data_IF_450990888304
#
_entry.id   IF_450990888304
#
_cell.length_a   1.000
_cell.length_b   1.000
_cell.length_c   1.000
_cell.angle_alpha   90.00
_cell.angle_beta   90.00
_cell.angle_gamma   90.00
#
_symmetry.space_group_name_H-M   'P 1'
#
loop_
_entity.id
_entity.type
_entity.pdbx_description
1 polymer ?
#
# COMPACT_ATOMS: atom_id res chain seq x y z
N UNK A 1 -2.73 -2.00 -12.69
CA UNK A 1 -1.75 -0.86 -11.96
C UNK A 1 -0.97 -1.64 -11.17
N UNK A 2 -0.22 -0.84 -10.37
CA UNK A 2 0.42 -1.51 -8.79
C UNK A 2 0.28 -0.24 -8.11
N UNK A 3 0.65 -0.88 -6.98
CA UNK A 3 0.78 0.01 -5.92
C UNK A 3 2.18 0.13 -4.95
N UNK A 4 2.74 1.46 -5.67
CA UNK A 4 4.32 1.41 -5.78
C UNK A 4 4.65 1.07 -4.30
N UNK A 5 4.12 2.14 -2.74
CA UNK A 5 4.34 2.09 -1.66
C UNK A 5 4.09 0.69 -1.46
N UNK A 6 3.46 -0.15 -1.10
CA UNK A 6 3.47 -1.49 -0.86
C UNK A 6 4.39 -2.55 -1.34
N UNK A 7 4.44 -2.20 -2.52
CA UNK A 7 5.93 -3.08 -2.98
C UNK A 7 6.81 -2.51 -2.60
N UNK A 8 7.42 -1.72 -2.24
CA UNK A 8 8.27 -0.92 -1.74
C UNK A 8 8.40 -1.55 0.02
N UNK A 9 7.56 -1.09 0.61
CA UNK A 9 7.53 -1.92 2.41
C UNK A 9 7.55 -3.54 1.86
N UNK A 10 6.93 -4.20 1.28
CA UNK A 10 7.13 -5.57 1.05
C UNK A 10 8.38 -6.44 0.57
N UNK A 11 9.36 -5.35 -0.21
CA UNK A 11 10.92 -5.43 -0.97
C UNK A 11 11.80 -5.15 -0.40
N UNK A 12 11.37 -4.09 0.59
CA UNK A 12 12.72 -3.48 1.87
C UNK A 12 13.96 -4.32 1.94
N UNK A 13 13.27 -5.22 2.81
CA UNK A 13 14.26 -6.64 3.44
C UNK A 13 14.34 -7.38 2.17
N UNK A 14 14.16 -7.17 1.29
CA UNK A 14 14.67 -8.39 0.23
C UNK A 14 16.57 -8.59 -0.43
N UNK A 15 16.86 -7.44 -0.05
CA UNK A 15 18.56 -7.78 0.06
C UNK A 15 18.62 -6.38 1.46
N UNK A 16 19.89 -6.21 1.99
CA UNK A 16 20.27 -5.65 3.06
C UNK A 16 21.92 -4.67 3.04
N UNK A 17 22.27 -4.02 4.09
CA UNK A 17 23.15 -3.10 4.07
C UNK A 17 24.10 -3.81 4.87
N UNK A 18 25.32 -4.61 4.78
CA UNK A 18 26.14 -4.55 6.03
C UNK A 18 26.48 -3.51 6.73
N UNK A 19 26.62 -4.12 8.10
CA UNK A 19 26.45 -3.00 9.43
C UNK A 19 28.18 -2.85 9.27
N UNK A 20 28.56 -1.35 9.76
CA UNK A 20 29.87 -1.00 9.60
C UNK A 20 30.55 -1.26 11.29
N UNK A 21 31.88 -1.80 10.68
CA UNK A 21 32.35 -1.69 12.51
C UNK A 21 32.60 -0.08 13.11
N UNK A 22 32.54 0.52 12.30
CA UNK A 22 33.06 1.94 12.39
C UNK A 22 31.69 2.41 13.23
N UNK A 23 31.42 2.52 14.61
CA UNK A 23 30.05 3.16 15.41
C UNK A 23 29.74 4.01 14.95
N UNK A 24 30.17 5.14 14.17
CA UNK A 24 30.31 6.52 13.49
C UNK A 24 29.45 6.25 12.26
N UNK A 25 28.75 5.16 11.74
CA UNK A 25 29.01 5.01 10.45
C UNK A 25 28.01 3.37 10.65
N UNK A 26 27.36 3.30 11.77
CA UNK A 26 26.37 1.90 12.58
C UNK A 26 24.99 3.26 11.94
N UNK A 27 24.03 1.67 11.23
CA UNK A 27 23.08 1.79 10.73
C UNK A 27 21.67 1.13 11.38
N UNK A 28 20.74 1.53 11.58
CA UNK A 28 19.76 0.76 11.97
C UNK A 28 19.58 -0.91 11.69
N UNK A 29 19.63 -1.68 12.79
CA UNK A 29 19.52 -3.23 12.20
C UNK A 29 18.01 -3.49 11.49
N UNK A 30 17.15 -2.88 10.86
CA UNK A 30 16.27 -2.97 10.09
C UNK A 30 16.77 -3.33 9.26
N UNK A 31 17.25 -2.26 8.55
CA UNK A 31 18.28 -2.39 7.24
C UNK A 31 19.10 -3.30 7.11
N UNK A 32 19.76 -3.71 7.90
CA UNK A 32 20.57 -5.09 8.01
C UNK A 32 20.29 -6.14 7.70
N UNK A 33 18.98 -6.50 7.69
CA UNK A 33 18.38 -7.73 7.31
C UNK A 33 18.05 -7.87 6.07
N UNK A 34 18.06 -9.14 5.42
CA UNK A 34 18.44 -9.64 3.96
C UNK A 34 17.65 -11.11 4.25
N UNK A 35 16.18 -11.34 3.29
CA UNK A 35 15.71 -12.37 3.13
C UNK A 35 16.43 -13.17 2.14
N UNK A 36 17.52 -12.65 1.02
CA UNK A 36 18.15 -13.00 0.11
C UNK A 36 19.39 -14.02 0.74
N UNK A 37 19.91 -12.92 1.30
CA UNK A 37 21.74 -13.27 2.21
C UNK A 37 21.93 -12.36 0.94
N UNK A 38 21.81 -11.27 0.25
CA UNK A 38 22.40 -10.74 -0.66
C UNK A 38 22.18 -9.05 0.20
N UNK A 39 23.97 -8.70 0.28
CA UNK A 39 23.89 -7.47 0.61
C UNK A 39 24.08 -6.09 -0.59
N UNK A 40 24.12 -5.21 -0.46
CA UNK A 40 23.90 -4.25 -1.82
C UNK A 40 25.35 -3.87 -1.97
N UNK A 41 26.40 -3.71 -0.83
CA UNK A 41 27.77 -3.76 -0.70
C UNK A 41 28.58 -4.68 -1.82
N UNK A 42 27.94 -6.06 -1.63
CA UNK A 42 28.39 -7.17 -2.62
C UNK A 42 27.90 -6.62 -4.05
N UNK A 43 27.56 -5.78 -4.80
CA UNK A 43 27.38 -5.57 -5.94
C UNK A 43 28.22 -4.56 -6.84
N UNK A 44 29.04 -3.97 -6.15
CA UNK A 44 30.27 -3.32 -5.88
C UNK A 44 31.26 -2.43 -5.19
N UNK A 45 32.54 -2.48 -5.35
CA UNK A 45 33.32 -2.57 -4.18
C UNK A 45 33.56 -0.65 -3.88
N UNK A 46 33.14 0.01 -4.60
CA UNK A 46 32.65 1.46 -3.91
C UNK A 46 31.55 1.66 -3.45
N UNK A 47 30.91 0.45 -2.93
CA UNK A 47 29.19 1.04 -2.51
C UNK A 47 29.30 0.43 -1.36
N UNK A 48 30.00 1.43 -0.19
CA UNK A 48 30.61 1.48 1.39
C UNK A 48 30.08 2.64 1.76
N UNK A 49 29.52 2.10 3.22
CA UNK A 49 28.61 3.31 3.86
C UNK A 49 28.87 4.47 3.95
N UNK A 50 30.64 4.27 4.06
CA UNK A 50 31.34 5.94 4.28
C UNK A 50 31.48 6.66 2.59
N UNK A 51 31.00 5.66 1.58
CA UNK A 51 30.63 5.70 0.39
C UNK A 51 28.86 6.80 0.30
N UNK A 52 28.48 6.35 0.49
CA UNK A 52 26.89 6.51 1.04
C UNK A 52 26.81 7.74 2.22
N UNK A 53 27.52 7.79 3.05
CA UNK A 53 27.20 9.06 3.41
C UNK A 53 28.24 10.23 2.54
N UNK A 54 29.24 10.44 2.19
CA UNK A 54 30.04 10.97 1.10
C UNK A 54 28.70 11.47 0.23
N UNK A 55 27.74 10.60 -0.23
CA UNK A 55 26.82 11.49 -1.38
C UNK A 55 25.26 11.65 -0.56
N UNK A 56 25.24 11.21 0.45
CA UNK A 56 23.99 12.39 1.14
C UNK A 56 23.96 14.17 1.24
N UNK A 57 23.42 14.51 0.74
CA UNK A 57 23.04 16.01 0.47
C UNK A 57 23.16 16.53 1.64
N UNK A 58 24.39 17.49 1.41
CA UNK A 58 24.49 18.11 3.12
C UNK A 58 23.79 18.97 4.04
N UNK A 59 22.61 19.04 3.06
CA UNK A 59 21.04 19.59 3.94
C UNK A 59 20.28 18.48 3.82
N UNK A 60 20.20 17.20 3.90
CA UNK A 60 19.81 16.32 3.78
C UNK A 60 18.76 16.38 5.49
N UNK A 61 19.63 16.95 6.34
CA UNK A 61 19.02 17.29 7.58
C UNK A 61 17.88 18.42 7.97
N UNK A 62 18.10 19.18 7.12
CA UNK A 62 17.27 20.29 7.16
C UNK A 62 15.83 20.30 6.44
N UNK A 63 15.63 19.15 6.53
CA UNK A 63 14.22 18.93 6.58
C UNK A 63 13.58 18.47 7.47
N UNK A 64 14.33 18.33 8.75
CA UNK A 64 13.91 17.84 10.24
C UNK A 64 13.93 19.68 10.97
N UNK A 65 12.97 19.80 11.46
CA UNK A 65 12.77 21.06 12.22
C UNK A 65 14.08 21.17 14.09
N UNK A 66 14.35 22.22 14.26
CA UNK A 66 14.96 22.29 14.93
C UNK A 66 14.19 22.27 16.45
N UNK A 67 14.37 21.59 17.65
CA UNK A 67 13.38 21.16 18.78
C UNK A 67 13.53 22.81 19.39
N UNK A 68 11.71 22.86 19.67
CA UNK A 68 11.41 24.10 20.24
C UNK A 68 10.68 23.38 21.38
N UNK A 69 11.64 23.99 23.01
CA UNK A 69 10.52 23.81 24.33
C UNK A 69 8.82 24.15 24.19
N UNK A 70 8.26 24.83 23.41
CA UNK A 70 7.32 25.44 23.40
C UNK A 70 6.30 24.60 22.75
N UNK A 71 6.50 23.88 21.71
CA UNK A 71 6.21 22.66 20.74
C UNK A 71 5.68 21.60 21.10
N UNK A 72 4.60 21.01 20.94
CA UNK A 72 4.35 19.50 21.25
C UNK A 72 4.12 18.86 20.08
N UNK A 73 4.71 17.52 20.11
CA UNK A 73 5.35 16.89 19.35
C UNK A 73 4.64 15.39 19.20
N UNK A 74 4.36 14.90 18.31
CA UNK A 74 3.19 13.76 17.80
C UNK A 74 4.20 12.26 18.13
N UNK A 75 4.15 11.49 18.21
CA UNK A 75 4.88 9.86 18.19
C UNK A 75 5.60 10.12 16.63
N UNK A 76 6.60 9.72 16.27
CA UNK A 76 7.20 9.37 14.98
C UNK A 76 7.83 11.01 14.34
N UNK A 77 7.33 12.55 15.66
CA UNK A 77 8.23 13.67 14.64
C UNK A 77 9.81 13.71 14.91
N UNK A 78 10.49 14.25 14.20
CA UNK A 78 12.19 13.92 13.95
C UNK A 78 12.55 15.56 14.02
N UNK A 79 13.09 15.84 14.88
CA UNK A 79 14.08 17.02 15.58
C UNK A 79 15.30 16.85 15.84
N UNK A 80 16.44 17.92 14.63
CA UNK A 80 17.25 18.20 15.11
C UNK A 80 17.50 18.99 16.43
N UNK A 81 18.51 18.37 17.65
CA UNK A 81 18.63 18.87 18.81
C UNK A 81 20.59 18.41 18.97
N UNK A 82 21.32 19.72 18.90
CA UNK A 82 22.57 19.08 19.82
C UNK A 82 22.68 19.41 21.00
N UNK A 83 22.96 17.87 22.19
CA UNK A 83 22.85 17.85 23.08
C UNK A 83 23.96 18.53 24.05
N UNK A 84 25.07 18.65 23.11
CA UNK A 84 26.80 19.11 23.57
C UNK A 84 27.53 20.12 23.10
N UNK A 85 26.53 21.10 22.30
CA UNK A 85 26.85 22.02 21.54
C UNK A 85 28.85 21.77 20.65
N UNK A 86 29.06 20.68 20.29
CA UNK A 86 29.77 20.41 19.80
C UNK A 86 29.79 19.95 18.27
N UNK A 87 28.90 20.62 17.18
CA UNK A 87 27.89 20.49 16.04
C UNK A 87 28.35 19.18 15.77
N UNK A 88 28.22 18.17 16.30
CA UNK A 88 27.40 17.21 15.86
C UNK A 88 26.33 16.90 15.86
N UNK A 89 25.44 16.82 14.79
CA UNK A 89 24.00 17.28 14.65
C UNK A 89 23.39 16.21 14.60
N UNK A 90 23.01 15.86 16.06
CA UNK A 90 22.22 14.83 16.33
C UNK A 90 20.43 15.29 15.63
N UNK A 91 19.56 13.70 15.45
CA UNK A 91 18.69 13.53 15.51
C UNK A 91 17.91 12.56 16.13
N UNK A 92 16.61 13.53 16.20
CA UNK A 92 15.93 12.48 17.78
C UNK A 92 14.50 12.32 16.94
N UNK A 93 13.87 11.12 17.24
CA UNK A 93 12.42 10.79 17.24
C UNK A 93 11.30 11.03 18.39
N UNK A 94 10.67 11.56 18.11
CA UNK A 94 9.14 11.27 19.61
C UNK A 94 8.99 9.99 19.38
N UNK A 95 8.65 8.96 20.29
CA UNK A 95 8.10 8.03 20.82
C UNK A 95 6.87 7.99 21.35
N UNK A 96 6.19 9.07 21.85
CA UNK A 96 5.25 9.67 22.53
C UNK A 96 4.10 10.34 22.01
N UNK A 97 3.03 10.72 21.97
CA UNK A 97 2.54 11.68 21.60
C UNK A 97 2.58 12.70 23.03
N UNK A 98 1.93 14.14 22.48
CA UNK A 98 1.73 15.26 23.64
C UNK A 98 3.27 15.41 24.28
N UNK A 99 4.29 15.05 23.55
CA UNK A 99 5.62 15.53 24.07
C UNK A 99 5.84 17.01 24.05
N UNK A 100 6.33 17.73 25.48
CA UNK A 100 6.25 18.96 25.40
C UNK A 100 7.30 19.27 26.56
N UNK A 101 8.30 20.30 26.12
CA UNK A 101 9.16 20.36 26.95
C UNK A 101 10.34 19.30 26.85
N UNK A 102 10.19 18.69 26.68
CA UNK A 102 11.04 16.83 27.33
C UNK A 102 12.23 17.17 26.51
N UNK A 103 13.45 17.06 27.03
CA UNK A 103 14.43 17.39 25.93
C UNK A 103 14.91 16.24 25.66
N UNK A 104 15.76 16.26 24.30
CA UNK A 104 16.36 15.16 23.38
C UNK A 104 17.20 14.79 23.91
N UNK A 105 17.90 13.80 24.18
CA UNK A 105 18.62 12.89 24.79
C UNK A 105 18.91 13.12 26.10
N UNK A 106 18.11 13.63 26.82
CA UNK A 106 18.07 14.02 28.24
C UNK A 106 16.87 12.56 28.41
N UNK A 107 15.64 13.22 27.77
CA UNK A 107 14.11 12.51 28.42
C UNK A 107 14.28 11.50 27.76
N UNK A 108 14.71 10.14 27.76
CA UNK A 108 15.07 9.28 27.04
C UNK A 108 13.27 8.15 27.01
N UNK A 109 12.63 8.80 27.67
CA UNK A 109 11.09 8.12 27.64
C UNK A 109 10.30 8.25 26.41
N UNK A 110 10.94 9.58 26.30
CA UNK A 110 10.35 10.39 24.96
C UNK A 110 11.00 10.66 23.70
N UNK A 111 12.44 10.30 23.56
CA UNK A 111 12.92 10.33 22.48
C UNK A 111 13.75 9.24 22.13
N UNK A 112 14.33 8.97 21.00
CA UNK A 112 15.04 8.08 20.67
C UNK A 112 16.24 8.75 19.82
N UNK A 113 17.25 8.29 19.26
CA UNK A 113 18.27 8.64 18.61
C UNK A 113 17.54 8.46 17.17
N UNK A 114 17.33 8.80 16.00
CA UNK A 114 17.57 8.81 14.69
C UNK A 114 18.58 9.14 14.24
N UNK A 115 18.61 7.73 13.09
CA UNK A 115 19.39 7.84 12.44
C UNK A 115 19.62 8.19 10.86
N UNK A 116 20.06 9.49 10.64
CA UNK A 116 20.05 10.42 9.48
C UNK A 116 20.16 9.48 8.11
N UNK A 117 21.37 8.40 8.22
CA UNK A 117 21.90 8.02 7.29
C UNK A 117 21.53 6.91 7.11
N UNK A 118 21.20 6.13 8.06
CA UNK A 118 19.50 5.16 7.93
C UNK A 118 18.52 5.45 6.91
N UNK A 119 17.88 6.83 7.52
CA UNK A 119 16.88 7.18 6.55
C UNK A 119 17.07 7.01 4.74
N UNK A 120 18.18 7.64 5.08
CA UNK A 120 18.62 8.37 3.69
C UNK A 120 19.26 6.85 2.57
N UNK A 121 19.70 6.08 2.99
CA UNK A 121 19.41 4.41 2.97
C UNK A 121 18.56 3.96 1.94
N UNK A 122 17.28 3.97 3.59
CA UNK A 122 15.86 3.19 3.43
C UNK A 122 15.63 4.05 2.06
N UNK A 123 15.41 5.32 1.77
CA UNK A 123 15.18 6.04 0.50
C UNK A 123 15.98 5.44 -0.49
N UNK A 124 17.17 5.66 -0.46
CA UNK A 124 17.70 5.22 -1.78
C UNK A 124 17.61 3.65 -2.82
N UNK A 125 17.43 2.74 -1.57
CA UNK A 125 16.66 1.71 -1.04
C UNK A 125 15.29 1.44 -2.46
N UNK A 126 14.20 2.41 -1.43
CA UNK A 126 12.97 2.14 -2.03
C UNK A 126 13.05 3.00 -3.07
N UNK A 127 13.86 4.16 -4.12
CA UNK A 127 13.69 4.56 -5.33
C UNK A 127 14.71 3.20 -6.03
N UNK A 128 14.97 2.37 -5.60
CA UNK A 128 16.03 1.36 -6.24
C UNK A 128 14.96 0.61 -6.43
N UNK A 129 14.01 -0.11 -5.80
CA UNK A 129 13.06 -0.82 -6.09
C UNK A 129 12.01 -0.35 -7.20
N UNK A 130 11.41 0.90 -6.47
CA UNK A 130 10.32 1.57 -7.64
C UNK A 130 10.86 1.68 -8.45
N UNK A 131 12.16 1.78 -9.03
CA UNK A 131 12.73 1.75 -10.14
C UNK A 131 13.01 0.52 -11.12
N UNK A 132 13.61 -0.42 -10.26
CA UNK A 132 13.35 -1.63 -10.61
C UNK A 132 12.24 -2.14 -11.31
N UNK A 133 10.90 -1.83 -10.39
CA UNK A 133 9.90 -2.66 -10.72
C UNK A 133 9.04 -1.75 -11.94
N UNK A 134 9.41 -0.40 -12.35
CA UNK A 134 8.75 0.50 -13.03
C UNK A 134 9.81 -0.27 -14.43
N UNK A 135 10.78 -0.41 -14.45
CA UNK A 135 11.37 -0.58 -15.34
C UNK A 135 11.34 -2.61 -15.88
N UNK A 136 11.06 -3.06 -15.26
CA UNK A 136 10.56 -4.34 -15.24
C UNK A 136 9.41 -4.41 -16.18
N UNK A 137 8.29 -3.70 -15.26
CA UNK A 137 6.92 -3.65 -16.07
C UNK A 137 6.56 -3.04 -17.61
N UNK A 138 7.56 -2.11 -17.70
CA UNK A 138 7.93 -1.58 -19.23
C UNK A 138 8.33 -2.54 -20.03
N UNK A 139 10.04 -3.12 -19.72
CA UNK A 139 10.30 -4.17 -20.49
C UNK A 139 9.36 -5.49 -20.60
N UNK A 140 8.80 -5.59 -19.65
CA UNK A 140 7.39 -6.94 -20.05
C UNK A 140 6.36 -6.49 -20.61
N UNK A 141 6.24 -5.03 -20.80
CA UNK A 141 4.97 -4.49 -21.46
C UNK A 141 3.44 -4.95 -20.49
N UNK A 142 4.04 -4.61 -19.00
CA UNK A 142 2.66 -5.27 -18.08
C UNK A 142 1.85 -3.95 -17.82
N UNK A 143 2.60 -2.77 -17.95
CA UNK A 143 1.95 -1.27 -17.91
C UNK A 143 0.98 -1.32 -18.82
N UNK A 144 1.26 -1.65 -20.34
CA UNK A 144 0.22 -1.62 -21.00
C UNK A 144 -1.30 -1.76 -20.57
N UNK A 145 -1.36 -2.38 -19.77
CA UNK A 145 -2.77 -3.69 -19.19
C UNK A 145 -3.37 -3.47 -18.37
N UNK A 146 -3.20 -2.01 -17.78
CA UNK A 146 -3.91 -1.63 -16.50
C UNK A 146 -5.38 -1.46 -17.52
N UNK A 147 -6.49 -2.29 -17.16
CA UNK A 147 -7.57 -1.89 -17.52
C UNK A 147 -8.53 -1.81 -16.21
N UNK A 148 -9.37 -1.15 -16.39
CA UNK A 148 -10.10 -1.26 -15.39
C UNK A 148 -11.42 -2.11 -16.08
N UNK A 149 -11.38 -3.40 -15.50
CA UNK A 149 -12.72 -4.25 -15.66
C UNK A 149 -13.88 -3.95 -15.33
N UNK A 150 -14.06 -3.00 -15.08
CA UNK A 150 -15.19 -2.43 -14.33
C UNK A 150 -15.36 -1.14 -13.85
N UNK A 151 -15.67 0.15 -14.50
CA UNK A 151 -15.41 1.69 -14.04
C UNK A 151 -16.54 1.99 -13.56
N UNK A 152 -16.33 2.74 -12.19
CA UNK A 152 -17.48 2.90 -11.36
C UNK A 152 -18.60 2.36 -11.62
N UNK A 153 -18.89 1.31 -11.02
CA UNK A 153 -19.89 0.93 -10.52
C UNK A 153 -21.10 0.98 -8.99
N UNK A 154 -22.06 1.03 -9.40
CA UNK A 154 -22.89 1.10 -8.16
C UNK A 154 -23.41 -0.25 -8.15
N UNK A 155 -23.82 -0.95 -6.23
CA UNK A 155 -24.32 -2.33 -6.44
C UNK A 155 -26.03 -1.67 -6.66
N UNK A 156 -26.61 -1.35 -7.08
CA UNK A 156 -28.24 -0.79 -7.43
C UNK A 156 -27.98 0.78 -8.13
N UNK A 157 -28.83 0.59 -8.72
CA UNK A 157 -28.95 2.01 -9.33
C UNK A 157 -29.84 3.36 -8.57
N UNK A 158 -29.35 4.55 -8.90
CA UNK A 158 -30.02 5.77 -8.01
C UNK A 158 -30.03 5.60 -6.25
N UNK A 159 -30.42 6.65 -6.19
CA UNK A 159 -30.82 6.70 -4.85
C UNK A 159 -31.76 5.91 -3.94
N UNK A 160 -32.20 4.77 -4.71
CA UNK A 160 -33.37 3.89 -4.18
C UNK A 160 -34.48 4.47 -3.87
N UNK A 161 -35.75 3.83 -3.89
CA UNK A 161 -36.41 4.14 -3.28
C UNK A 161 -37.17 4.45 -1.81
N UNK A 162 -37.77 5.26 -1.49
CA UNK A 162 -37.69 5.62 0.20
C UNK A 162 -38.52 3.88 0.32
N UNK A 163 -38.11 2.69 1.02
CA UNK A 163 -39.03 1.92 0.90
C UNK A 163 -39.71 1.06 2.63
N UNK A 164 -38.77 1.31 3.09
CA UNK A 164 -38.73 1.00 4.96
C UNK A 164 -37.85 1.52 5.69
N UNK A 165 -38.21 2.44 6.67
CA UNK A 165 -37.00 2.65 7.74
C UNK A 165 -36.82 1.20 8.73
N UNK A 166 -35.50 0.85 8.75
CA UNK A 166 -35.34 0.06 9.82
C UNK A 166 -35.16 -0.08 10.99
N UNK A 167 -35.56 -0.50 11.85
CA UNK A 167 -35.15 -0.23 13.37
C UNK A 167 -33.86 -0.54 13.26
N UNK A 168 -33.05 0.01 14.62
CA UNK A 168 -31.75 -0.18 14.43
C UNK A 168 -31.87 -1.37 16.40
N UNK A 169 -31.31 -2.56 15.86
CA UNK A 169 -31.44 -3.67 16.73
C UNK A 169 -30.25 -4.22 17.22
N UNK A 170 -29.07 -3.08 17.34
CA UNK A 170 -28.22 -2.92 18.24
C UNK A 170 -26.78 -3.89 17.60
N UNK A 171 -26.64 -3.92 16.26
CA UNK A 171 -25.85 -4.47 15.62
C UNK A 171 -24.80 -3.91 14.69
N UNK A 172 -24.09 -4.26 14.29
CA UNK A 172 -22.99 -4.22 13.48
C UNK A 172 -23.80 -4.45 11.82
N UNK A 173 -24.00 -3.85 11.20
CA UNK A 173 -24.67 -4.30 9.38
C UNK A 173 -23.98 -3.69 8.38
N UNK A 174 -23.92 -4.09 7.25
CA UNK A 174 -23.75 -3.36 6.23
C UNK A 174 -23.36 -5.15 4.96
N UNK A 175 -22.39 -4.66 4.21
CA UNK A 175 -22.08 -5.74 3.07
C UNK A 175 -20.84 -6.90 3.12
N UNK A 176 -20.92 -7.93 3.17
CA UNK A 176 -20.14 -8.55 2.57
C UNK A 176 -19.80 -8.63 1.28
N UNK A 177 -18.38 -8.66 0.94
CA UNK A 177 -17.94 -8.33 -0.21
C UNK A 177 -16.83 -9.79 -0.30
N UNK A 178 -17.34 -10.54 -1.63
CA UNK A 178 -16.10 -11.15 -2.29
C UNK A 178 -16.06 -11.52 -3.01
N UNK A 179 -14.02 -10.88 -3.22
CA UNK A 179 -13.71 -11.13 -4.47
C UNK A 179 -13.27 -12.68 -5.27
N UNK A 180 -14.39 -12.52 -6.64
CA UNK A 180 -14.63 -14.16 -7.12
C UNK A 180 -13.59 -14.11 -8.11
N UNK A 181 -12.53 -13.17 -8.27
CA UNK A 181 -11.58 -13.61 -9.39
C UNK A 181 -9.91 -13.55 -8.65
N UNK A 182 -9.55 -14.20 -8.80
CA UNK A 182 -7.84 -14.25 -7.99
C UNK A 182 -7.17 -13.46 -8.70
N UNK A 183 -5.93 -13.95 -8.38
CA UNK A 183 -4.51 -12.79 -8.08
C UNK A 183 -4.38 -11.85 -9.25
N UNK A 184 -3.95 -10.81 -9.07
CA UNK A 184 -4.38 -9.54 -10.28
C UNK A 184 -5.43 -8.95 -10.48
N UNK A 185 -6.51 -9.03 -10.07
CA UNK A 185 -7.76 -8.48 -9.82
C UNK A 185 -8.26 -7.79 -8.71
N UNK A 186 -7.94 -6.97 -8.08
CA UNK A 186 -7.90 -5.66 -7.50
C UNK A 186 -9.66 -5.09 -7.42
N UNK A 187 -10.54 -4.65 -6.49
CA UNK A 187 -11.56 -3.82 -6.38
C UNK A 187 -10.97 -2.92 -5.59
N UNK A 188 -11.90 -1.40 -5.69
CA UNK A 188 -11.35 -0.59 -5.15
C UNK A 188 -13.07 0.09 -4.82
N UNK A 189 -13.43 0.30 -3.46
CA UNK A 189 -14.55 1.15 -3.38
C UNK A 189 -14.02 2.88 -3.56
N UNK A 190 -15.00 3.49 -4.18
CA UNK A 190 -14.50 4.36 -4.63
C UNK A 190 -15.52 5.69 -3.50
N UNK A 191 -16.92 4.93 -3.49
CA UNK A 191 -17.85 5.77 -2.66
C UNK A 191 -18.12 5.13 -1.51
N UNK A 192 -18.41 5.21 -0.69
CA UNK A 192 -19.66 4.64 0.38
C UNK A 192 -20.92 5.85 -0.11
N UNK A 193 -21.91 5.38 -0.35
CA UNK A 193 -23.36 5.59 0.07
C UNK A 193 -24.45 5.58 0.87
N UNK A 194 -24.69 6.59 1.86
CA UNK A 194 -25.50 6.24 2.32
C UNK A 194 -27.06 7.18 2.28
N UNK A 195 -27.77 6.01 3.00
CA UNK A 195 -29.23 6.85 3.15
C UNK A 195 -30.50 6.52 4.57
N UNK A 196 -30.44 7.53 5.01
CA UNK A 196 -30.69 7.33 6.44
C UNK A 196 -31.88 8.65 6.49
N UNK A 197 -32.02 8.50 7.72
CA UNK A 197 -33.65 9.58 8.33
C UNK A 197 -33.46 9.41 9.74
N UNK A 198 -34.34 10.64 10.20
CA UNK A 198 -34.26 11.08 11.30
C UNK A 198 -32.78 11.83 12.27
N UNK A 199 -32.03 11.79 11.85
CA UNK A 199 -30.69 12.31 12.38
C UNK A 199 -29.59 13.09 11.41
N UNK A 200 -28.90 13.52 11.59
CA UNK A 200 -27.71 14.06 11.07
C UNK A 200 -26.41 13.37 12.02
N UNK A 201 -25.45 13.46 11.42
CA UNK A 201 -24.28 13.70 12.28
C UNK A 201 -22.71 12.57 11.95
N UNK A 202 -22.12 11.86 12.71
CA UNK A 202 -20.79 11.40 12.21
C UNK A 202 -21.43 9.94 12.42
N UNK A 203 -21.60 9.28 11.21
CA UNK A 203 -21.74 7.94 10.86
C UNK A 203 -20.43 6.83 10.63
N UNK A 204 -19.90 6.06 11.41
CA UNK A 204 -18.25 5.44 12.06
C UNK A 204 -18.39 4.50 10.97
N UNK A 205 -18.00 3.73 10.20
CA UNK A 205 -18.05 2.91 8.98
C UNK A 205 -16.44 1.81 9.29
N UNK A 206 -16.88 0.48 9.31
CA UNK A 206 -15.60 -0.37 9.47
C UNK A 206 -15.57 -0.89 8.33
N UNK A 207 -14.23 -1.55 7.89
CA UNK A 207 -14.10 -2.39 6.82
C UNK A 207 -13.02 -3.27 6.92
N UNK A 208 -13.81 -4.60 7.82
CA UNK A 208 -13.38 -5.65 7.90
C UNK A 208 -12.64 -6.55 7.03
N UNK A 209 -11.42 -7.77 6.88
CA UNK A 209 -11.63 -8.93 6.71
C UNK A 209 -11.81 -9.92 7.28
N UNK A 210 -11.67 -11.36 6.74
CA UNK A 210 -12.26 -12.56 7.39
C UNK A 210 -10.98 -13.16 8.09
N UNK A 211 -10.04 -12.31 7.87
CA UNK A 211 -8.28 -13.07 8.02
C UNK A 211 -7.94 -12.74 9.60
N UNK A 212 -8.62 -11.15 10.03
CA UNK A 212 -8.14 -10.48 10.98
C UNK A 212 -9.73 -10.41 11.83
N UNK A 213 -9.29 -9.68 13.15
CA UNK A 213 -10.27 -9.39 14.32
C UNK A 213 -10.37 -7.96 14.34
N UNK A 214 -9.37 -7.20 14.09
CA UNK A 214 -9.40 -5.76 14.17
C UNK A 214 -9.66 -5.36 12.62
N UNK A 215 -10.29 -4.14 12.59
CA UNK A 215 -10.63 -3.21 11.51
C UNK A 215 -9.53 -3.14 10.78
N UNK A 216 -9.36 -3.33 9.29
CA UNK A 216 -8.55 -2.78 8.60
C UNK A 216 -8.09 -0.80 8.43
N UNK A 217 -9.70 -0.22 7.97
CA UNK A 217 -9.69 1.02 7.87
C UNK A 217 -10.92 1.45 8.89
N UNK A 218 -11.05 2.76 9.16
CA UNK A 218 -11.94 2.90 9.45
C UNK A 218 -12.16 4.12 8.91
N UNK A 219 -13.86 4.99 8.89
CA UNK A 219 -14.05 6.06 7.90
C UNK A 219 -15.12 6.43 8.74
N UNK A 220 -15.30 8.11 9.45
CA UNK A 220 -15.92 8.69 9.79
C UNK A 220 -16.61 9.68 8.73
N UNK A 221 -17.88 9.40 8.48
CA UNK A 221 -18.75 9.77 7.58
C UNK A 221 -19.39 11.04 8.31
N UNK A 222 -19.47 12.27 7.81
CA UNK A 222 -20.22 13.03 8.15
C UNK A 222 -21.57 13.27 7.33
N UNK A 223 -22.55 12.85 8.04
CA UNK A 223 -23.85 12.34 7.05
C UNK A 223 -24.87 13.89 7.61
N UNK A 224 -24.92 14.81 6.61
CA UNK A 224 -26.13 16.18 6.85
C UNK A 224 -26.85 16.18 6.27
N UNK A 225 -27.52 14.90 5.44
CA UNK A 225 -28.66 15.07 4.46
C UNK A 225 -29.98 14.75 5.93
N UNK A 226 -31.10 15.28 5.24
CA UNK A 226 -32.30 15.40 6.73
C UNK A 226 -33.61 14.34 5.69
N UNK A 227 -34.22 14.18 5.96
CA UNK A 227 -35.70 13.20 5.29
C UNK A 227 -34.91 12.04 4.62
N UNK A 228 -34.47 11.49 4.66
CA UNK A 228 -34.37 10.10 3.88
C UNK A 228 -33.30 10.40 2.91
N UNK A 229 -32.83 11.96 2.59
CA UNK A 229 -32.00 12.11 1.54
C UNK A 229 -30.89 10.71 1.24
N UNK A 230 -30.22 11.19 0.12
CA UNK A 230 -28.95 9.92 -0.09
C UNK A 230 -27.37 10.94 -0.39
N UNK A 231 -26.11 10.70 0.61
CA UNK A 231 -25.74 10.77 0.45
C UNK A 231 -24.31 10.82 0.47
N UNK A 232 -23.05 10.64 -0.91
CA UNK A 232 -22.19 9.98 -1.20
C UNK A 232 -21.14 10.40 -0.46
N UNK A 233 -19.95 9.32 -0.20
CA UNK A 233 -18.49 10.05 0.46
C UNK A 233 -17.83 9.76 -0.53
N UNK A 234 -16.62 9.68 -0.50
CA UNK A 234 -15.59 10.31 -1.34
C UNK A 234 -14.64 9.28 -0.75
N UNK A 235 -13.76 7.81 -0.97
CA UNK A 235 -13.05 7.43 -0.29
C UNK A 235 -11.73 7.59 -0.97
N UNK A 236 -10.66 7.62 -0.32
CA UNK A 236 -8.99 7.37 -0.94
C UNK A 236 -8.60 6.16 -0.39
N UNK A 237 -7.98 5.51 -1.26
CA UNK A 237 -7.54 4.34 -1.34
C UNK A 237 -7.61 2.90 -0.61
N UNK A 238 -9.30 2.84 -0.57
CA UNK A 238 -9.88 1.57 -0.49
C UNK A 238 -9.80 0.41 -1.35
N UNK A 239 -8.79 0.40 -1.29
CA UNK A 239 -8.56 -1.30 -2.14
C UNK A 239 -9.14 -2.55 -1.32
N UNK A 240 -9.47 -3.28 -2.08
CA UNK A 240 -9.76 -4.87 -1.18
C UNK A 240 -9.35 -5.73 -2.32
N UNK A 241 -7.64 -5.68 -1.82
CA UNK A 241 -6.81 -6.84 -2.32
C UNK A 241 -7.21 -8.55 -1.84
N UNK A 242 -6.60 -8.94 -2.95
CA UNK A 242 -6.90 -10.72 -2.40
C UNK A 242 -6.14 -11.01 -2.07
N UNK A 243 -6.51 -11.20 -0.45
CA UNK A 243 -5.09 -11.88 0.60
C UNK A 243 -5.59 -13.36 0.77
N UNK A 244 -4.27 -13.98 -0.05
CA UNK A 244 -3.91 -15.55 0.20
C UNK A 244 -3.53 -15.61 1.26
N UNK A 245 -4.43 -16.34 2.78
CA UNK A 245 -3.85 -17.12 3.45
C UNK A 245 -3.75 -18.95 2.77
N UNK A 246 -3.43 -19.66 3.62
CA UNK A 246 -3.01 -21.21 4.18
C UNK A 246 -4.02 -22.00 3.19
N UNK A 247 -5.20 -21.25 2.75
CA UNK A 247 -6.40 -21.95 2.11
C UNK A 247 -6.57 -21.65 0.53
N UNK A 248 -5.73 -20.90 -0.22
CA UNK A 248 -6.25 -20.34 -1.26
C UNK A 248 -7.37 -19.87 -1.45
N UNK A 249 -7.76 -19.13 -0.47
CA UNK A 249 -9.08 -18.03 -0.28
C UNK A 249 -8.72 -16.65 0.16
N UNK A 250 -9.59 -15.63 -1.02
CA UNK A 250 -8.57 -14.56 -1.18
C UNK A 250 -9.87 -14.14 -0.48
N UNK A 251 -10.19 -14.60 1.14
CA UNK A 251 -11.44 -14.30 2.06
C UNK A 251 -12.50 -13.41 2.00
N UNK A 252 -12.95 -12.75 2.81
CA UNK A 252 -14.12 -12.21 2.79
C UNK A 252 -13.95 -10.46 3.19
N UNK A 253 -14.24 -9.63 2.58
CA UNK A 253 -14.36 -8.31 2.99
C UNK A 253 -15.89 -8.04 3.79
N UNK A 254 -15.79 -7.54 4.60
CA UNK A 254 -16.88 -6.56 5.36
C UNK A 254 -17.33 -5.30 5.85
N UNK A 255 -17.67 -4.76 4.91
CA UNK A 255 -18.00 -3.16 5.13
C UNK A 255 -19.41 -2.75 6.58
N UNK A 256 -18.82 -2.76 7.25
CA UNK A 256 -20.29 -2.37 8.08
C UNK A 256 -19.98 -1.07 8.87
N UNK A 257 -21.51 -0.50 9.67
CA UNK A 257 -21.49 0.25 10.53
C UNK A 257 -22.42 -0.41 12.05
N UNK A 258 -21.85 0.16 13.12
CA UNK A 258 -22.64 -0.22 14.25
C UNK A 258 -24.21 0.78 14.58
N UNK A 259 -25.19 0.04 14.37
CA UNK A 259 -26.17 0.60 15.23
C UNK A 259 -26.65 1.57 16.27
N UNK A 260 -25.34 1.05 17.10
CA UNK A 260 -25.57 1.86 18.67
C UNK A 260 -24.47 3.21 18.60
N UNK A 261 -23.68 3.32 17.56
CA UNK A 261 -23.04 4.36 17.68
C UNK A 261 -23.76 5.64 16.38
N UNK A 262 -24.42 5.12 15.72
CA UNK A 262 -25.42 6.22 15.05
C UNK A 262 -26.16 7.37 15.88
N UNK A 263 -25.75 8.65 14.93
CA UNK A 263 -26.67 9.95 16.10
C UNK A 263 -27.99 9.70 16.33
N UNK A 264 -28.43 10.22 17.88
CA UNK A 264 -29.51 9.52 18.09
C UNK A 264 -30.88 9.80 17.19
N UNK A 265 -31.51 8.89 16.66
CA UNK A 265 -32.96 8.77 16.29
C UNK A 265 -32.19 8.90 14.54
N UNK A 266 -31.43 8.41 14.30
CA UNK A 266 -30.74 7.96 13.09
C UNK A 266 -31.10 6.58 12.36
N UNK A 267 -31.99 6.45 11.50
CA UNK A 267 -32.36 5.20 11.24
C UNK A 267 -31.89 4.54 9.58
N UNK A 268 -31.61 3.67 9.11
CA UNK A 268 -31.51 2.92 7.76
C UNK A 268 -32.73 3.13 6.96
N UNK A 269 -32.60 3.36 5.34
CA UNK A 269 -33.57 3.11 4.83
C UNK A 269 -33.27 2.58 4.00
N UNK A 270 -34.26 1.49 3.53
CA UNK A 270 -34.49 0.07 3.13
C UNK A 270 -34.89 0.34 1.59
N UNK A 271 -33.51 -0.08 0.45
CA UNK A 271 -33.67 -0.54 -0.45
C UNK A 271 -33.85 -1.96 -0.93
N UNK A 272 -35.31 -3.36 -0.80
CA UNK A 272 -35.40 -4.39 -0.89
C UNK A 272 -35.01 -4.61 -1.82
N UNK A 273 -33.55 -5.54 -2.12
CA UNK A 273 -33.06 -6.17 -3.31
C UNK A 273 -32.97 -7.34 -3.22
N UNK A 274 -33.29 -8.55 -4.24
CA UNK A 274 -32.57 -10.20 -4.01
C UNK A 274 -31.61 -9.78 -4.32
N UNK A 275 -30.08 -10.23 -3.48
CA UNK A 275 -29.17 -9.44 -3.43
C UNK A 275 -28.47 -11.73 -3.90
N UNK A 276 -29.48 -12.21 -3.88
CA UNK A 276 -28.92 -13.70 -4.23
C UNK A 276 -29.48 -14.16 -5.61
N UNK A 277 -29.84 -13.86 -6.41
CA UNK A 277 -29.98 -13.87 -7.39
C UNK A 277 -30.25 -12.29 -9.00
N UNK A 278 -30.38 -13.15 -9.67
CA UNK A 278 -30.39 -11.70 -11.00
C UNK A 278 -31.64 -10.88 -10.90
N UNK A 279 -31.62 -9.49 -10.78
CA UNK A 279 -32.99 -9.11 -10.67
C UNK A 279 -34.00 -9.03 -11.65
N UNK A 280 -34.83 -9.44 -11.34
CA UNK A 280 -36.05 -9.19 -12.53
C UNK A 280 -35.83 -7.94 -13.29
N UNK A 281 -35.84 -8.12 -14.82
CA UNK A 281 -35.89 -6.83 -15.49
C UNK A 281 -37.21 -5.83 -15.48
N UNK A 282 -38.65 -6.75 -15.32
CA UNK A 282 -39.37 -5.91 -15.18
C UNK A 282 -39.77 -5.45 -14.29
N UNK A 283 -39.33 -5.62 -13.08
CA UNK A 283 -39.62 -5.15 -11.56
C UNK A 283 -38.99 -3.71 -11.14
N UNK A 284 -38.09 -3.25 -11.80
CA UNK A 284 -37.80 -2.04 -11.39
C UNK A 284 -36.60 -1.89 -10.11
N UNK A 285 -36.08 -3.01 -10.21
CA UNK A 285 -35.66 -3.33 -8.61
C UNK A 285 -33.92 -3.39 -8.99
N UNK A 286 -33.57 -2.66 -9.73
CA UNK A 286 -31.85 -3.17 -9.99
C UNK A 286 -31.68 -3.07 -11.66
N UNK A 287 -30.47 -2.92 -12.12
CA UNK A 287 -30.70 -3.32 -13.55
C UNK A 287 -30.00 -4.94 -13.61
N UNK A 288 -30.26 -5.32 -14.72
CA UNK A 288 -29.96 -6.97 -14.92
C UNK A 288 -28.00 -6.76 -14.90
N UNK A 289 -28.31 -5.80 -15.64
CA UNK A 289 -26.55 -5.42 -16.99
C UNK A 289 -25.75 -5.12 -15.37
N UNK A 290 -26.14 -4.59 -14.92
CA UNK A 290 -25.18 -4.27 -13.82
C UNK A 290 -25.17 -4.96 -12.75
N UNK A 291 -26.00 -5.87 -12.62
CA UNK A 291 -26.10 -7.17 -11.61
C UNK A 291 -24.82 -8.24 -12.40
N UNK A 292 -24.93 -8.14 -13.53
CA UNK A 292 -23.89 -9.50 -14.32
C UNK A 292 -23.07 -8.54 -14.20
N UNK A 293 -22.59 -7.71 -14.98
CA UNK A 293 -21.17 -6.92 -14.42
C UNK A 293 -20.58 -7.22 -13.41
N UNK A 294 -21.41 -6.72 -12.51
CA UNK A 294 -20.65 -7.00 -10.82
C UNK A 294 -20.67 -8.41 -10.42
N UNK A 295 -21.20 -9.40 -10.71
CA UNK A 295 -21.31 -10.82 -10.61
C UNK A 295 -19.82 -11.14 -10.97
N UNK A 296 -19.59 -11.10 -12.09
CA UNK A 296 -18.27 -11.49 -12.59
C UNK A 296 -17.12 -11.14 -11.88
N UNK A 297 -17.05 -10.57 -11.03
CA UNK A 297 -15.84 -9.79 -10.06
C UNK A 297 -15.94 -10.02 -8.49
N UNK A 298 -17.13 -9.74 -8.24
CA UNK A 298 -17.54 -9.89 -6.87
C UNK A 298 -19.17 -9.72 -6.50
N UNK A 299 -18.91 -11.03 -5.62
CA UNK A 299 -20.57 -11.11 -4.61
C UNK A 299 -20.40 -10.32 -3.22
N UNK A 300 -21.59 -9.99 -3.77
CA UNK A 300 -22.27 -8.43 -2.77
C UNK A 300 -23.38 -9.53 -1.76
N UNK A 301 -23.04 -9.76 -0.51
CA UNK A 301 -24.41 -10.09 0.20
C UNK A 301 -24.49 -9.24 1.68
N UNK A 302 -25.93 -8.71 1.84
CA UNK A 302 -26.22 -7.93 2.74
C UNK A 302 -25.81 -8.87 4.19
N UNK A 303 -25.29 -8.59 5.42
CA UNK A 303 -25.07 -9.10 6.18
C UNK A 303 -25.73 -8.21 7.78
N UNK A 304 -26.00 -9.00 8.94
CA UNK A 304 -25.93 -8.55 10.66
C UNK A 304 -24.96 -9.25 11.23
N UNK A 305 -24.32 -8.71 11.89
CA UNK A 305 -23.27 -9.32 13.14
C UNK A 305 -24.15 -9.32 14.53
N UNK A 306 -24.36 -10.32 15.44
CA UNK A 306 -24.50 -10.04 16.35
C UNK A 306 -23.80 -10.92 17.42
N UNK A 307 -23.08 -9.99 17.84
CA UNK A 307 -21.71 -10.29 18.58
C UNK A 307 -22.38 -10.52 19.80
N UNK A 308 -21.85 -11.83 20.78
CA UNK A 308 -22.21 -11.70 21.75
C UNK A 308 -22.07 -10.84 23.23
N UNK A 309 -22.39 -11.17 24.04
CA UNK A 309 -22.56 -9.79 25.00
C UNK A 309 -21.17 -9.75 25.39
N UNK A 310 -20.53 -10.55 25.17
CA UNK A 310 -19.06 -10.67 26.00
C UNK A 310 -18.22 -9.79 24.92
N UNK A 311 -18.45 -9.10 23.72
CA UNK A 311 -18.21 -8.05 22.62
C UNK A 311 -18.59 -7.51 22.35
N UNK A 312 -19.79 -7.21 23.60
CA UNK A 312 -20.41 -5.27 23.49
C UNK A 312 -19.42 -4.48 23.96
N UNK A 313 -18.34 -4.69 24.82
CA UNK A 313 -17.33 -3.89 25.46
C UNK A 313 -16.46 -3.40 24.43
N UNK A 314 -16.53 -4.44 23.17
CA UNK A 314 -15.41 -4.27 22.49
C UNK A 314 -16.03 -4.82 20.70
N UNK A 315 -16.63 -3.51 20.57
CA UNK A 315 -17.37 -3.79 18.90
C UNK A 315 -16.67 -3.95 17.87
N UNK A 316 -15.29 -3.67 18.35
CA UNK A 316 -14.07 -3.92 16.98
C UNK A 316 -13.78 -5.22 17.14
N UNK A 317 -14.33 -6.20 17.78
CA UNK A 317 -13.74 -7.19 16.86
C UNK A 317 -14.51 -8.23 16.32
N UNK A 318 -13.94 -8.85 15.38
CA UNK A 318 -14.44 -9.39 14.19
C UNK A 318 -14.58 -10.90 14.24
N UNK A 319 -15.67 -12.26 14.30
CA UNK A 319 -15.47 -13.23 14.52
C UNK A 319 -16.89 -14.04 13.29
N UNK A 320 -16.44 -13.55 11.96
CA UNK A 320 -17.37 -14.68 11.15
C UNK A 320 -18.36 -15.40 11.58
N UNK A 321 -18.14 -16.21 12.63
CA UNK A 321 -19.22 -17.12 13.25
C UNK A 321 -20.18 -16.76 13.50
N UNK A 322 -20.26 -15.08 14.20
CA UNK A 322 -21.42 -14.40 14.32
C UNK A 322 -22.33 -13.84 13.28
N UNK A 323 -21.95 -14.22 12.52
CA UNK A 323 -22.41 -13.38 11.01
C UNK A 323 -23.63 -13.57 10.69
N UNK A 324 -24.61 -13.36 10.44
CA UNK A 324 -26.12 -13.80 9.67
C UNK A 324 -26.48 -13.14 8.72
N UNK A 325 -26.76 -13.73 7.36
CA UNK A 325 -26.97 -12.90 6.08
C UNK A 325 -28.62 -12.90 5.66
N UNK A 326 -28.75 -11.37 5.55
CA UNK A 326 -30.10 -11.35 5.12
C UNK A 326 -30.29 -10.91 3.49
N UNK A 327 -30.90 -11.85 2.52
CA UNK A 327 -30.86 -11.32 1.51
C UNK A 327 -31.64 -10.27 0.79
N UNK A 328 -31.82 -9.49 1.19
CA UNK A 328 -33.21 -8.36 0.61
C UNK A 328 -32.72 -7.03 1.97
N UNK A 329 -31.57 -6.87 2.34
CA UNK A 329 -31.61 -5.47 3.15
C UNK A 329 -30.39 -5.04 2.85
N UNK A 330 -30.19 -3.97 2.54
CA UNK A 330 -29.09 -2.99 2.17
C UNK A 330 -28.54 -2.00 3.19
N UNK A 331 -29.16 -1.97 4.72
CA UNK A 331 -29.18 -0.73 5.48
C UNK A 331 -28.64 0.53 5.35
N UNK A 332 -29.46 0.88 4.23
CA UNK A 332 -29.18 2.08 3.64
C UNK A 332 -28.14 2.34 3.22
N UNK A 333 -26.99 1.67 2.47
CA UNK A 333 -25.52 1.51 2.11
C UNK A 333 -25.59 1.30 0.59
N UNK A 334 -24.92 1.99 -0.13
CA UNK A 334 -24.60 1.67 -1.49
C UNK A 334 -23.25 1.98 -1.66
N UNK A 335 -22.24 1.06 -2.41
CA UNK A 335 -21.33 1.38 -2.82
C UNK A 335 -21.01 1.82 -4.70
N UNK A 336 -19.89 2.83 -4.70
CA UNK A 336 -19.38 2.82 -6.07
C UNK A 336 -17.70 2.27 -5.98
N UNK A 337 -17.87 1.25 -7.32
CA UNK A 337 -16.64 0.07 -7.14
C UNK A 337 -16.36 -0.02 -8.37
N UNK A 338 -15.09 0.19 -8.49
CA UNK A 338 -14.29 0.15 -9.41
C UNK A 338 -13.54 -0.80 -9.54
N UNK A 339 -13.19 -2.34 -10.48
CA UNK A 339 -12.70 -3.14 -10.27
C UNK A 339 -11.67 -3.10 -11.56
N UNK A 340 -10.08 -3.51 -11.43
CA UNK A 340 -9.54 -3.34 -12.34
C UNK A 340 -8.12 -4.15 -11.82
N UNK A 341 -7.18 -4.66 -12.88
CA UNK A 341 -5.69 -5.33 -12.89
C UNK A 341 -4.63 -4.37 -11.79
N UNK A 342 -4.49 -5.19 -10.37
CA UNK A 342 -3.55 -4.93 -9.82
C UNK A 342 -2.49 -6.03 -9.58
N UNK A 343 -1.02 -5.78 -9.96
CA UNK A 343 0.00 -6.69 -10.12
C UNK A 343 0.75 -6.80 -8.73
N UNK A 344 0.19 -5.65 -7.72
CA UNK A 344 0.60 -5.57 -6.48
C UNK A 344 1.12 -7.05 -5.78
N UNK A 345 0.09 -7.63 -5.68
CA UNK A 345 0.48 -8.66 -4.78
C UNK A 345 0.83 -9.95 -5.34
N UNK A 346 0.77 -9.79 -6.69
CA UNK A 346 1.23 -10.84 -7.32
C UNK A 346 2.76 -10.41 -7.63
N UNK A 347 2.91 -9.24 -7.53
CA UNK A 347 4.61 -8.72 -7.60
C UNK A 347 5.75 -9.12 -5.85
N UNK A 348 4.47 -9.31 -5.06
CA UNK A 348 4.93 -8.99 -3.80
C UNK A 348 5.47 -10.67 -3.34
N UNK A 349 4.41 -11.31 -4.11
CA UNK A 349 4.56 -13.20 -4.04
C UNK A 349 5.54 -14.43 -3.79
N UNK A 350 6.38 -12.76 -5.23
CA UNK A 350 6.82 -13.43 -6.18
C UNK A 350 8.65 -12.59 -5.74
N UNK A 351 8.92 -12.12 -4.54
CA UNK A 351 9.37 -10.84 -4.46
C UNK A 351 11.23 -10.96 -4.56
N UNK A 352 11.41 -12.51 -4.31
CA UNK A 352 12.75 -13.37 -4.02
C UNK A 352 13.53 -13.22 -5.33
N UNK A 353 12.76 -12.89 -6.95
CA UNK A 353 13.17 -13.35 -7.92
C UNK A 353 13.67 -11.61 -8.26
N UNK A 354 13.18 -10.93 -7.78
CA UNK A 354 13.25 -9.21 -7.61
C UNK A 354 15.48 -9.20 -7.00
N UNK A 355 15.61 -10.26 -6.36
CA UNK A 355 16.99 -9.54 -5.30
C UNK A 355 17.99 -9.27 -6.01
N UNK A 356 18.08 -9.78 -7.24
CA UNK A 356 19.50 -9.50 -8.02
C UNK A 356 19.54 -8.14 -8.88
N UNK A 357 18.50 -7.88 -9.56
CA UNK A 357 17.85 -6.50 -9.76
C UNK A 357 17.91 -5.41 -8.97
N UNK A 358 16.87 -5.67 -7.45
CA UNK A 358 17.14 -4.95 -6.64
C UNK A 358 18.52 -4.49 -6.03
N UNK A 359 19.53 -5.52 -6.16
CA UNK A 359 20.95 -5.07 -5.73
C UNK A 359 21.32 -4.29 -6.60
N UNK A 360 21.41 -4.40 -7.64
CA UNK A 360 22.31 -4.22 -9.14
C UNK A 360 21.65 -2.51 -9.28
N UNK A 361 20.33 -2.78 -9.10
CA UNK A 361 20.05 -1.10 -9.10
C UNK A 361 19.63 -0.27 -8.37
N UNK A 362 19.62 -0.66 -7.04
CA UNK A 362 20.53 0.17 -5.95
C UNK A 362 21.79 0.98 -6.01
N UNK A 363 23.01 0.17 -6.40
CA UNK A 363 24.06 0.01 -7.11
C UNK A 363 24.54 1.17 -7.83
N UNK A 364 23.55 0.65 -8.55
CA UNK A 364 23.96 2.25 -10.41
C UNK A 364 23.37 3.21 -9.69
N UNK A 365 22.09 3.54 -8.94
CA UNK A 365 21.44 4.54 -8.60
C UNK A 365 22.73 5.09 -7.75
N UNK A 366 23.08 4.87 -6.68
CA UNK A 366 24.19 5.31 -5.86
C UNK A 366 25.74 5.50 -6.34
N UNK A 367 25.97 4.70 -7.61
CA UNK A 367 27.02 4.69 -8.00
C UNK A 367 26.96 5.99 -8.83
N UNK A 368 25.72 6.26 -9.43
CA UNK A 368 25.23 7.97 -10.47
C UNK A 368 25.47 8.95 -9.69
N UNK A 369 25.06 8.66 -8.56
CA UNK A 369 25.26 9.93 -7.41
C UNK A 369 26.43 10.36 -7.25
N UNK A 370 27.34 9.51 -6.81
CA UNK A 370 28.82 9.22 -6.47
C UNK A 370 29.82 9.94 -7.33
N UNK A 371 29.56 9.55 -8.65
CA UNK A 371 30.24 9.72 -10.00
C UNK A 371 29.31 11.41 -10.36
N UNK A 372 27.94 12.33 -9.97
CA UNK A 372 27.69 13.25 -10.18
C UNK A 372 27.51 14.37 -8.98
N UNK A 373 28.17 14.04 -7.55
CA UNK A 373 28.59 14.46 -6.62
C UNK A 373 29.41 15.19 -6.96
N UNK A 374 29.50 16.77 -6.61
CA UNK A 374 30.32 18.10 -6.29
C UNK A 374 31.51 17.70 -5.55
N UNK A 375 30.54 17.63 -4.38
CA UNK A 375 31.35 17.40 -2.89
C UNK A 375 32.68 16.33 -2.81
N UNK A 376 32.10 15.42 -3.44
CA UNK A 376 33.56 14.47 -3.44
C UNK A 376 34.61 15.13 -3.25
N UNK A 377 35.42 15.41 -2.37
CA UNK A 377 37.02 15.50 -2.57
C UNK A 377 37.75 14.89 -2.83
N UNK A 378 37.86 13.80 -3.33
CA UNK A 378 39.22 13.57 -4.00
C UNK A 378 39.62 14.06 -4.67
N UNK A 379 41.68 14.13 -4.35
CA UNK A 379 42.11 14.85 -5.32
C UNK A 379 41.82 15.22 -6.83
N UNK A 380 41.62 16.29 -7.25
CA UNK A 380 40.85 16.93 -8.75
C UNK A 380 41.32 15.89 -9.78
N UNK A 381 42.25 15.46 -10.06
CA UNK A 381 42.70 14.65 -10.88
C UNK A 381 42.50 12.77 -10.53
N UNK A 382 42.63 12.45 -9.97
CA UNK A 382 41.97 10.94 -8.90
C UNK A 382 40.45 11.14 -9.10
N UNK A 383 39.40 11.90 -9.26
CA UNK A 383 37.96 12.13 -8.82
C UNK A 383 37.65 12.55 -10.46
N UNK A 384 38.30 13.00 -11.02
CA UNK A 384 37.94 12.57 -12.59
C UNK A 384 38.23 11.65 -13.14
N UNK A 385 39.31 10.89 -13.07
CA UNK A 385 39.44 9.26 -13.29
C UNK A 385 38.10 8.37 -12.65
N UNK A 386 38.40 8.16 -11.75
CA UNK A 386 37.31 7.24 -10.86
C UNK A 386 36.00 7.55 -11.27
N UNK A 387 34.99 9.43 -11.70
CA UNK A 387 34.19 9.71 -12.45
C UNK A 387 34.01 8.89 -13.98
N UNK A 388 35.04 8.92 -14.62
CA UNK A 388 34.68 8.68 -15.95
C UNK A 388 34.98 6.74 -16.06
N UNK A 389 35.35 6.21 -14.95
CA UNK A 389 35.50 4.80 -15.06
C UNK A 389 34.34 4.85 -14.36
N UNK A 390 33.34 5.04 -13.49
CA UNK A 390 32.30 5.03 -12.93
C UNK A 390 31.24 4.54 -13.92
N UNK A 391 31.21 5.83 -14.86
CA UNK A 391 30.25 6.35 -15.88
C UNK A 391 30.67 5.23 -16.86
N UNK A 392 32.07 5.12 -17.18
CA UNK A 392 31.82 4.13 -17.96
C UNK A 392 31.55 2.78 -18.06
N UNK A 393 31.51 2.10 -16.58
CA UNK A 393 31.07 0.72 -15.99
C UNK A 393 29.47 0.75 -16.11
N UNK A 394 29.12 2.39 -16.11
CA UNK A 394 27.06 2.26 -15.74
C UNK A 394 26.85 2.31 -17.25
N UNK A 395 27.48 3.13 -18.15
CA UNK A 395 26.84 3.99 -19.25
C UNK A 395 27.53 3.31 -20.25
N UNK A 396 28.30 2.76 -20.56
CA UNK A 396 29.34 2.45 -21.51
C UNK A 396 30.47 3.88 -22.29
N UNK A 397 30.69 3.28 -23.35
CA UNK A 397 31.01 4.56 -24.46
C UNK A 397 30.71 4.89 -25.60
N UNK A 398 31.05 5.45 -26.22
CA UNK A 398 30.53 5.57 -28.08
C UNK A 398 30.14 4.05 -28.73
N UNK A 399 31.16 3.15 -27.85
CA UNK A 399 31.15 1.66 -28.95
C UNK A 399 30.10 0.62 -28.17
N UNK A 400 29.67 1.31 -27.06
CA UNK A 400 28.29 0.31 -25.63
C UNK A 400 28.54 0.45 -24.92
N UNK A 401 27.67 -0.42 -24.12
CA UNK A 401 27.87 -0.71 -22.96
C UNK A 401 29.18 -1.50 -22.21
N UNK A 402 30.09 -1.03 -21.74
CA UNK A 402 31.71 -2.48 -20.69
C UNK A 402 30.95 -3.84 -20.74
N UNK A 403 31.24 -4.43 -21.79
CA UNK A 403 31.08 -5.94 -21.19
C UNK A 403 31.50 -6.63 -20.03
N UNK A 404 30.45 -7.21 -18.98
CA UNK A 404 30.75 -7.14 -17.39
C UNK A 404 30.79 -6.30 -16.45
N UNK A 405 30.55 -4.54 -16.75
CA UNK A 405 30.15 -3.80 -16.51
C UNK A 405 28.66 -3.82 -15.45
N UNK A 406 28.53 -2.93 -14.17
CA UNK A 406 27.56 -3.09 -13.56
C UNK A 406 26.07 -2.68 -14.41
N UNK A 407 26.15 -1.51 -15.26
CA UNK A 407 25.31 -1.89 -16.37
C UNK A 407 24.96 -2.63 -17.07
N UNK A 408 25.69 -3.70 -17.44
CA UNK A 408 25.54 -4.50 -18.50
C UNK A 408 25.19 -5.76 -17.75
N UNK A 409 25.79 -5.70 -16.08
CA UNK A 409 25.21 -6.96 -15.62
C UNK A 409 23.58 -7.00 -14.84
N UNK A 410 22.96 -5.59 -14.79
CA UNK A 410 21.86 -5.03 -14.53
C UNK A 410 20.81 -5.04 -16.13
N UNK A 411 21.26 -4.92 -16.77
CA UNK A 411 20.78 -5.39 -18.46
C UNK A 411 20.27 -6.87 -17.96
N UNK A 412 21.31 -7.47 -17.70
CA UNK A 412 21.52 -9.18 -18.03
C UNK A 412 20.32 -9.38 -17.19
N UNK A 413 20.32 -8.79 -15.87
CA UNK A 413 19.27 -9.77 -14.76
C UNK A 413 18.02 -9.18 -14.92
N UNK A 414 17.74 -8.07 -15.91
CA UNK A 414 16.26 -8.09 -16.83
C UNK A 414 16.01 -8.83 -17.37
N UNK A 415 17.10 -8.92 -18.40
CA UNK A 415 16.37 -9.82 -19.39
C UNK A 415 16.05 -11.24 -18.87
N UNK A 416 17.34 -11.79 -17.92
CA UNK A 416 16.95 -12.81 -17.25
C UNK A 416 15.62 -13.51 -16.21
N UNK A 417 15.28 -12.26 -15.68
CA UNK A 417 13.97 -12.10 -14.86
C UNK A 417 12.44 -12.76 -15.43
N UNK A 418 12.19 -13.41 -15.08
CA UNK A 418 10.98 -14.50 -15.39
C UNK A 418 10.04 -14.63 -14.49
N UNK A 419 8.41 -14.24 -14.32
CA UNK A 419 7.67 -14.04 -13.34
C UNK A 419 6.93 -15.57 -13.95
N UNK A 420 6.58 -15.66 -12.90
CA UNK A 420 5.82 -17.48 -13.08
C UNK A 420 4.10 -16.66 -13.18
N UNK A 421 3.67 -16.80 -13.79
CA UNK A 421 2.25 -16.17 -14.03
C UNK A 421 1.38 -16.91 -14.28
N UNK A 422 1.56 -18.71 -13.76
CA UNK A 422 0.59 -19.94 -12.93
C UNK A 422 -0.39 -18.79 -11.99
N UNK A 423 -1.78 -18.91 -11.56
CA UNK A 423 -2.39 -17.98 -10.58
C UNK A 423 -2.92 -16.98 -11.08
N UNK A 424 -2.12 -16.41 -12.13
CA UNK A 424 -2.50 -15.29 -12.46
C UNK A 424 -3.91 -15.09 -13.01
N UNK A 425 -4.94 -14.26 -13.15
CA UNK A 425 -6.22 -13.74 -13.83
C UNK A 425 -5.85 -13.72 -14.84
N UNK A 426 -6.31 -14.78 -16.09
CA UNK A 426 -6.34 -14.57 -17.85
C UNK A 426 -6.31 -13.02 -18.41
N UNK A 427 -7.90 -12.54 -17.36
CA UNK A 427 -8.06 -10.76 -18.11
C UNK A 427 -6.86 -10.36 -17.85
N UNK A 428 -6.04 -9.99 -17.03
CA UNK A 428 -5.31 -9.47 -16.81
C UNK A 428 -4.60 -10.03 -17.15
N UNK A 429 -3.60 -10.59 -18.17
CA UNK A 429 -2.50 -11.09 -19.58
C UNK A 429 -2.38 -10.64 -20.49
N UNK A 430 -1.87 -9.74 -20.84
CA UNK A 430 -2.03 -9.50 -22.44
C UNK A 430 -1.92 -10.31 -23.11
N UNK A 431 -2.72 -10.24 -24.52
CA UNK A 431 -2.67 -11.11 -25.55
C UNK A 431 -1.74 -11.70 -26.17
N UNK A 432 -0.49 -11.22 -26.07
CA UNK A 432 0.89 -11.58 -26.04
C UNK A 432 1.32 -12.93 -25.41
N UNK A 433 0.99 -12.48 -24.07
CA UNK A 433 1.23 -13.50 -23.15
C UNK A 433 0.61 -14.69 -23.12
N UNK A 434 -0.46 -14.71 -23.36
CA UNK A 434 -1.85 -15.53 -23.45
C UNK A 434 -1.09 -16.95 -24.48
N UNK A 435 0.14 -17.47 -24.50
CA UNK A 435 0.65 -18.53 -25.01
C UNK A 435 -0.07 -19.14 -26.39
N UNK A 436 -1.10 -19.17 -26.88
CA UNK A 436 -1.74 -19.55 -28.20
C UNK A 436 -0.90 -19.25 -28.98
N UNK A 437 0.93 -20.38 -29.23
CA UNK A 437 1.23 -20.04 -30.36
C UNK A 437 0.20 -21.10 -31.43
N UNK A 438 -0.75 -20.62 -32.28
CA UNK A 438 -0.92 -21.72 -33.70
C UNK A 438 -0.12 -22.14 -33.92
N UNK A 439 0.57 -23.23 -33.77
CA UNK A 439 1.21 -24.67 -34.86
C UNK A 439 0.43 -24.13 -36.38
N UNK A 440 0.91 -23.57 -37.01
CA UNK A 440 0.29 -23.67 -38.25
C UNK A 440 0.93 -25.38 -38.75
N UNK A 441 -0.27 -26.42 -38.98
CA UNK A 441 0.12 -27.27 -39.56
C UNK A 441 0.38 -27.24 -41.16
#
# INVERSE_FOLDING_TARGET
>A
MYRIKEIQDALLHVCGWEQSYNPKEAIDSDLTQSESGLMFQGAHPLLTLDTMRAIMPDDWGYQYPEWNSRETYSAGTIVQYDLNGNDDELYWESIRDNNTNEIPGESVLFWKPYNILSDFLERVTRNGIATAIQTFTQIKQLDKETRNLLERRTFFDGAGRIRATLQNTHKLVGFEIVPVRALGVTAKIEKIGLQMTGGTGIVKMYLFHSSQIDPIKTFDLDFQVKNGGFQWFTLEDCFLPYISKDNNSGGSWFLCYNQDELPQGMEAINVSKDWSREPCGTCNIGSVEVWRELTQYLQVTPFMYNAPETFAEYPELWDIAYTMYTNTQNYGLNCEITVGCDLTDFIISQRQIFQDVIQKQVAVIALRALAMNPNVRVNRYQSNATRTDILYELDGNTSGVRPGGLGYQLKKAYEALKLDTKGLDRVCLSCNNRGVRYKAV
#
